data_IF_207739777889
#
_entry.id   IF_207739777889
#
_cell.length_a   1.000
_cell.length_b   1.000
_cell.length_c   1.000
_cell.angle_alpha   90.00
_cell.angle_beta   90.00
_cell.angle_gamma   90.00
#
_symmetry.space_group_name_H-M   'P 1'
#
loop_
_entity.id
_entity.type
_entity.pdbx_description
1 polymer ?
#
# COMPACT_ATOMS: atom_id res chain seq x y z
N UNK A 1 -5.47 7.86 -14.80
CA UNK A 1 -4.13 6.87 -14.00
C UNK A 1 -2.79 7.51 -14.29
N UNK A 2 -2.08 7.63 -13.65
CA UNK A 2 -0.63 8.29 -13.69
C UNK A 2 0.07 7.70 -14.60
N UNK A 3 0.95 8.36 -15.41
CA UNK A 3 2.24 8.11 -15.98
C UNK A 3 2.81 6.96 -15.82
N UNK A 4 3.26 6.65 -14.13
CA UNK A 4 4.14 5.50 -13.23
C UNK A 4 3.08 3.91 -13.69
N UNK A 5 2.28 4.39 -13.78
CA UNK A 5 1.44 2.63 -13.71
C UNK A 5 1.56 2.38 -15.32
N UNK A 6 1.38 3.13 -16.41
CA UNK A 6 1.33 3.24 -18.15
C UNK A 6 2.43 2.57 -18.10
N UNK A 7 3.47 3.31 -17.38
CA UNK A 7 5.08 3.20 -17.52
C UNK A 7 5.69 1.92 -16.80
N UNK A 8 5.05 0.95 -16.48
CA UNK A 8 5.93 0.24 -15.06
C UNK A 8 6.53 -0.82 -15.66
N UNK A 9 6.34 -1.18 -17.47
CA UNK A 9 6.88 -2.02 -18.06
C UNK A 9 8.54 -1.51 -18.12
N UNK A 10 8.19 -0.06 -18.60
CA UNK A 10 9.79 0.65 -18.30
C UNK A 10 10.82 0.46 -17.42
N UNK A 11 10.03 -0.19 -16.19
CA UNK A 11 10.65 -0.09 -15.01
C UNK A 11 11.14 -1.49 -14.06
N UNK A 12 10.49 -2.03 -15.12
CA UNK A 12 10.80 -4.04 -14.57
C UNK A 12 12.61 -4.39 -14.71
N UNK A 13 12.58 -3.61 -15.49
CA UNK A 13 14.18 -3.84 -15.71
C UNK A 13 14.95 -3.48 -14.45
N UNK A 14 14.30 -2.37 -13.29
CA UNK A 14 15.21 -1.85 -12.17
C UNK A 14 14.89 -2.35 -10.95
N UNK A 15 13.79 -4.04 -10.93
CA UNK A 15 13.85 -4.81 -9.80
C UNK A 15 12.58 -5.81 -10.45
N UNK A 16 12.94 -7.00 -10.15
CA UNK A 16 11.63 -7.65 -10.47
C UNK A 16 10.64 -7.52 -8.96
N UNK A 17 9.48 -7.62 -9.38
CA UNK A 17 7.97 -7.92 -8.79
C UNK A 17 7.59 -8.80 -9.09
N UNK A 18 7.47 -9.91 -7.47
CA UNK A 18 6.65 -10.97 -7.71
C UNK A 18 5.62 -11.00 -6.56
N UNK A 19 5.69 -9.52 -5.53
CA UNK A 19 4.57 -10.00 -4.36
C UNK A 19 3.93 -8.05 -4.41
N UNK A 20 2.77 -8.17 -4.11
CA UNK A 20 2.06 -7.18 -4.27
C UNK A 20 1.67 -7.15 -2.80
N UNK A 21 1.56 -6.25 -1.23
CA UNK A 21 1.41 -6.27 -0.24
C UNK A 21 0.81 -5.13 -0.22
N UNK A 22 -0.59 -5.80 0.59
CA UNK A 22 -1.88 -4.66 1.14
C UNK A 22 -1.08 -4.09 2.62
N UNK A 23 -1.59 -2.64 2.80
CA UNK A 23 -1.61 -2.20 4.50
C UNK A 23 -2.55 -1.55 4.59
N UNK A 24 -2.91 -1.17 5.50
CA UNK A 24 -3.54 -0.67 5.76
C UNK A 24 -2.36 0.82 7.09
N UNK A 25 -3.05 2.15 6.91
CA UNK A 25 -2.18 2.98 7.96
C UNK A 25 -2.61 2.84 9.17
N UNK A 26 -3.34 2.01 9.83
CA UNK A 26 -3.39 1.55 11.20
C UNK A 26 -4.06 2.78 12.36
N UNK A 27 -4.72 3.24 11.33
CA UNK A 27 -5.50 4.80 12.11
C UNK A 27 -7.06 4.72 12.42
N UNK A 28 -7.94 5.29 13.17
CA UNK A 28 -9.13 5.28 13.24
C UNK A 28 -9.66 5.75 11.70
N UNK A 29 -11.30 5.20 11.98
CA UNK A 29 -12.21 5.61 10.77
C UNK A 29 -12.51 7.17 10.74
N UNK A 30 -12.42 7.28 11.77
CA UNK A 30 -12.93 8.95 12.36
C UNK A 30 -12.01 9.57 11.85
N UNK A 31 -10.79 9.42 11.86
CA UNK A 31 -9.35 10.23 12.15
C UNK A 31 -8.54 10.07 10.41
N UNK A 32 -8.69 11.44 9.94
CA UNK A 32 -8.35 12.04 9.01
C UNK A 32 -6.80 11.64 8.67
N UNK A 33 -6.07 10.65 7.91
CA UNK A 33 -4.59 10.60 8.08
C UNK A 33 -4.06 10.50 6.82
N UNK A 34 -3.75 11.79 6.43
CA UNK A 34 -3.56 11.81 4.59
C UNK A 34 -2.10 11.77 4.05
N UNK A 35 -2.03 11.85 2.79
CA UNK A 35 -0.66 10.87 2.39
C UNK A 35 0.17 11.80 2.84
N UNK A 36 0.44 12.90 3.08
CA UNK A 36 1.12 13.80 3.83
C UNK A 36 1.25 13.32 5.18
N UNK A 37 0.82 13.10 5.68
CA UNK A 37 0.50 12.92 7.21
C UNK A 37 1.33 11.30 7.43
N UNK A 38 1.12 10.73 6.29
CA UNK A 38 1.65 9.67 6.29
C UNK A 38 3.44 9.55 5.91
N UNK A 39 3.54 10.39 5.40
CA UNK A 39 5.10 10.73 5.07
C UNK A 39 5.96 11.67 5.65
N UNK A 40 5.15 12.34 6.60
CA UNK A 40 5.76 13.29 7.29
C UNK A 40 5.98 11.93 8.51
N UNK A 41 5.05 11.36 8.78
CA UNK A 41 5.82 10.32 10.22
C UNK A 41 6.78 9.30 9.62
N UNK A 42 6.72 8.80 8.26
CA UNK A 42 7.96 7.81 7.82
C UNK A 42 9.19 8.68 8.01
N UNK A 43 9.04 9.89 7.46
CA UNK A 43 10.37 10.68 7.41
C UNK A 43 10.77 11.16 8.71
N UNK A 44 9.72 11.26 9.64
CA UNK A 44 9.88 11.75 11.15
C UNK A 44 11.09 9.88 12.09
N UNK A 45 10.60 8.62 11.40
CA UNK A 45 11.37 7.61 11.70
C UNK A 45 12.45 7.62 11.10
N UNK A 46 13.03 8.06 10.09
CA UNK A 46 14.43 8.12 9.54
C UNK A 46 14.07 7.93 8.02
N UNK A 47 13.28 7.33 7.21
CA UNK A 47 12.61 7.09 6.16
C UNK A 47 13.00 8.02 5.57
N UNK A 48 13.87 7.98 3.91
CA UNK A 48 13.88 8.84 3.10
C UNK A 48 12.69 9.95 2.41
N UNK A 49 11.89 9.31 2.25
CA UNK A 49 10.09 9.51 1.88
C UNK A 49 9.34 8.31 2.55
N UNK A 50 8.11 8.57 1.89
CA UNK A 50 6.64 7.56 2.35
C UNK A 50 7.35 6.17 2.05
N UNK A 51 6.85 4.85 2.54
CA UNK A 51 7.56 3.55 2.67
C UNK A 51 6.50 2.57 1.17
N UNK A 52 5.22 3.46 1.27
CA UNK A 52 4.62 2.86 0.50
C UNK A 52 4.69 3.35 -1.25
N UNK A 53 4.48 2.59 -1.92
CA UNK A 53 4.31 2.96 -3.77
C UNK A 53 2.70 3.57 -3.99
N UNK A 54 1.76 3.22 -2.94
CA UNK A 54 0.57 4.23 -3.51
C UNK A 54 -0.35 4.02 -2.03
N UNK A 55 -0.55 5.19 -1.76
CA UNK A 55 -1.71 5.16 -0.79
C UNK A 55 -3.37 5.59 -1.24
N UNK A 56 -4.01 5.20 -0.74
CA UNK A 56 -5.75 5.34 -0.88
C UNK A 56 -6.41 6.10 -0.01
N UNK A 57 -6.35 7.11 0.34
CA UNK A 57 -7.44 7.79 1.39
C UNK A 57 -8.79 7.39 1.09
N UNK A 58 -9.38 7.86 2.40
CA UNK A 58 -11.05 7.19 2.48
C UNK A 58 -12.05 7.54 1.25
N UNK A 59 -11.59 8.70 0.69
CA UNK A 59 -12.49 8.88 -0.82
C UNK A 59 -12.35 8.19 -1.96
N UNK A 60 -11.44 7.62 -1.79
CA UNK A 60 -10.66 6.26 -2.84
C UNK A 60 -9.80 7.07 -3.83
N UNK A 61 -9.34 8.27 -3.56
CA UNK A 61 -8.22 8.84 -4.61
C UNK A 61 -7.03 8.05 -4.08
N UNK A 62 -6.27 7.57 -5.11
CA UNK A 62 -5.07 7.30 -5.18
C UNK A 62 -3.73 8.26 -5.47
N UNK A 63 -2.83 8.55 -3.99
CA UNK A 63 -1.99 9.07 -3.99
C UNK A 63 -0.76 8.47 -4.74
N UNK A 64 0.26 8.62 -5.09
CA UNK A 64 1.52 8.07 -5.72
C UNK A 64 2.55 8.60 -4.53
N UNK A 65 3.26 7.51 -4.09
CA UNK A 65 4.30 7.13 -2.93
C UNK A 65 5.50 7.61 -3.67
N UNK A 66 6.15 6.19 -3.52
CA UNK A 66 7.85 5.68 -4.05
C UNK A 66 7.73 5.36 -5.23
N UNK A 67 7.80 5.98 -6.42
CA UNK A 67 7.96 5.13 -7.94
C UNK A 67 8.25 3.82 -7.79
N UNK A 68 7.44 3.14 -8.52
CA UNK A 68 7.65 1.62 -8.63
C UNK A 68 9.11 1.03 -9.33
N UNK A 69 10.05 1.82 -9.73
CA UNK A 69 11.24 1.34 -9.98
C UNK A 69 12.21 1.74 -8.60
N UNK A 70 11.53 2.04 -7.53
CA UNK A 70 11.70 2.63 -6.09
C UNK A 70 12.18 1.48 -5.06
N UNK A 71 12.66 0.57 -4.33
CA UNK A 71 12.21 -0.21 -3.52
C UNK A 71 11.95 0.57 -2.53
N UNK A 72 10.50 -0.01 -1.66
CA UNK A 72 9.74 0.45 -0.65
C UNK A 72 10.59 -0.03 0.63
N UNK A 73 10.03 0.56 1.67
CA UNK A 73 10.15 0.67 3.19
C UNK A 73 8.80 0.35 3.55
N UNK A 74 8.14 -1.21 3.77
CA UNK A 74 7.30 -1.23 4.08
C UNK A 74 6.78 -2.63 4.25
N UNK A 75 7.81 -3.52 4.36
CA UNK A 75 7.96 -4.86 4.91
C UNK A 75 9.35 -5.41 4.80
N UNK A 76 9.40 -5.61 5.93
CA UNK A 76 11.14 -5.51 6.32
C UNK A 76 11.40 -7.56 5.82
N UNK A 77 12.25 -7.66 4.75
CA UNK A 77 12.83 -9.07 4.18
C UNK A 77 11.84 -8.85 2.51
N UNK A 78 10.83 -8.11 2.68
CA UNK A 78 10.08 -8.07 1.19
C UNK A 78 10.04 -7.17 0.35
N UNK A 79 10.84 -6.32 0.64
CA UNK A 79 11.09 -4.87 0.20
C UNK A 79 11.35 -4.61 -1.27
N UNK A 80 12.67 -5.54 -1.84
CA UNK A 80 13.23 -5.29 -2.95
C UNK A 80 12.58 -6.16 -4.05
N UNK A 81 11.61 -6.70 -3.98
CA UNK A 81 10.46 -7.54 -5.16
C UNK A 81 9.15 -7.13 -4.63
N UNK A 82 8.76 -6.04 -3.85
CA UNK A 82 7.59 -6.10 -3.85
C UNK A 82 6.93 -4.39 -4.19
N UNK A 83 5.39 -4.57 -4.06
CA UNK A 83 4.91 -3.20 -4.54
C UNK A 83 3.74 -2.63 -2.79
N UNK A 84 4.06 -1.97 -2.34
CA UNK A 84 3.37 -1.63 -1.21
C UNK A 84 2.61 -0.52 -1.61
N UNK A 85 0.97 -1.33 -0.96
CA UNK A 85 -0.23 -0.44 -0.98
C UNK A 85 -0.61 0.14 0.10
N UNK A 86 -1.35 1.29 0.46
CA UNK A 86 -1.59 0.95 1.85
C UNK A 86 -3.02 1.99 1.68
N UNK A 87 -4.54 1.80 2.64
CA UNK A 87 -5.19 2.15 2.38
C UNK A 87 -5.27 3.11 4.15
N UNK A 88 -5.97 4.18 3.89
CA UNK A 88 -6.19 4.97 4.96
C UNK A 88 -7.38 4.34 5.59
N UNK A 89 -7.10 4.19 7.17
CA UNK A 89 -8.00 3.14 8.23
C UNK A 89 -7.13 2.09 8.97
N UNK A 90 -8.38 1.29 9.09
CA UNK A 90 -7.75 -0.43 9.89
C UNK A 90 -8.20 -0.07 11.13
N UNK A 91 -8.91 0.49 11.96
CA UNK A 91 -9.01 0.88 13.21
C UNK A 91 -10.69 1.15 13.26
N UNK A 92 -11.51 0.88 14.39
CA UNK A 92 -12.56 1.35 14.39
C UNK A 92 -12.48 2.75 15.27
N UNK A 93 -13.53 2.98 16.07
CA UNK A 93 -13.62 4.12 16.57
C UNK A 93 -12.88 3.94 18.23
N UNK A 94 -12.80 2.78 18.52
CA UNK A 94 -12.12 2.67 19.74
C UNK A 94 -10.45 1.79 19.19
N UNK A 95 -9.54 2.32 18.23
CA UNK A 95 -8.66 2.06 17.92
C UNK A 95 -8.95 0.46 17.88
N UNK A 96 -9.90 -0.28 17.63
CA UNK A 96 -9.21 -2.05 17.06
C UNK A 96 -8.76 -2.31 16.07
N UNK A 97 -8.47 -3.54 15.83
CA UNK A 97 -8.18 -3.83 14.24
C UNK A 97 -9.99 -3.86 13.52
N UNK A 98 -10.02 -3.25 12.23
CA UNK A 98 -11.37 -3.66 11.66
C UNK A 98 -11.19 -3.37 10.37
N UNK A 99 -12.03 -4.06 9.29
CA UNK A 99 -12.18 -3.59 7.85
C UNK A 99 -12.91 -2.25 7.69
N UNK A 100 -12.56 -1.28 7.78
CA UNK A 100 -13.13 0.27 7.86
C UNK A 100 -12.38 0.35 6.11
N UNK A 101 -12.24 -0.25 5.54
CA UNK A 101 -12.78 0.64 3.57
C UNK A 101 -13.80 0.92 3.73
N UNK A 102 -13.89 2.07 2.84
CA UNK A 102 -14.83 2.74 2.62
C UNK A 102 -15.37 1.74 0.96
N UNK A 103 -16.72 1.64 0.52
CA UNK A 103 -16.77 1.74 -0.99
C UNK A 103 -16.12 1.58 -1.86
N UNK A 104 -15.94 3.11 -1.66
CA UNK A 104 -14.85 3.95 -2.75
C UNK A 104 -13.67 3.25 -2.46
N UNK A 105 -12.33 3.54 -1.55
CA UNK A 105 -11.90 2.22 -1.25
C UNK A 105 -11.44 1.05 -2.03
N UNK A 106 -12.75 0.57 -1.55
CA UNK A 106 -12.47 -1.24 -2.23
C UNK A 106 -12.46 -1.31 -3.70
N UNK A 107 -13.57 -0.48 -4.67
CA UNK A 107 -13.79 -0.31 -6.12
C UNK A 107 -12.37 0.53 -6.47
N UNK A 108 -11.28 1.27 -5.56
CA UNK A 108 -10.27 1.66 -6.22
C UNK A 108 -9.20 0.86 -5.96
N UNK A 109 -9.17 -0.40 -4.78
CA UNK A 109 -8.04 -1.01 -4.50
C UNK A 109 -8.14 -1.99 -5.96
N UNK A 110 -9.57 -2.38 -6.16
CA UNK A 110 -9.46 -3.42 -7.35
C UNK A 110 -9.25 -2.68 -8.62
N UNK A 111 -9.19 -2.20 -9.02
CA UNK A 111 -9.54 -1.11 -9.92
C UNK A 111 -7.79 -1.21 -10.66
N UNK A 112 -6.75 -0.83 -8.94
CA UNK A 112 -5.13 -0.33 -8.78
C UNK A 112 -4.57 -2.17 -9.09
N UNK A 113 -5.35 -2.90 -8.41
CA UNK A 113 -4.72 -4.26 -8.40
C UNK A 113 -4.91 -4.66 -9.90
N UNK A 114 -5.85 -4.70 -10.55
CA UNK A 114 -6.32 -5.33 -12.16
C UNK A 114 -5.07 -4.69 -12.97
N UNK A 115 -4.85 -3.35 -12.61
CA UNK A 115 -4.04 -2.86 -13.75
C UNK A 115 -2.79 -3.20 -13.35
N UNK A 116 -1.96 -3.50 -11.91
CA UNK A 116 -0.62 -4.14 -11.37
C UNK A 116 -0.66 -5.20 -12.46
N UNK A 117 -1.95 -5.84 -12.12
CA UNK A 117 -1.51 -7.65 -12.25
C UNK A 117 -1.77 -7.73 -14.16
N UNK A 118 -1.25 -6.70 -14.71
CA UNK A 118 -1.36 -6.41 -15.83
C UNK A 118 0.11 -6.76 -16.23
N UNK A 119 0.70 -5.56 -15.50
CA UNK A 119 1.96 -5.38 -15.89
C UNK A 119 3.03 -6.54 -14.64
N UNK A 120 2.29 -6.63 -14.08
CA UNK A 120 3.38 -8.01 -12.92
C UNK A 120 2.43 -8.65 -12.86
N UNK A 121 2.29 -10.24 -13.83
CA UNK A 121 1.40 -11.00 -13.82
C UNK A 121 1.58 -12.22 -12.78
N UNK A 122 3.05 -12.09 -13.11
CA UNK A 122 3.48 -13.51 -11.73
C UNK A 122 3.53 -13.07 -10.04
N UNK A 123 3.06 -11.44 -9.76
CA UNK A 123 3.01 -11.27 -8.22
C UNK A 123 1.93 -11.85 -8.02
N UNK A 124 1.71 -12.07 -6.76
CA UNK A 124 0.84 -12.25 -5.70
C UNK A 124 0.50 -11.68 -4.73
N UNK A 125 -0.74 -11.48 -4.68
CA UNK A 125 -1.42 -10.19 -3.69
C UNK A 125 -2.07 -10.89 -2.41
N UNK A 126 -1.30 -10.13 -1.40
CA UNK A 126 -1.34 -10.39 -0.40
C UNK A 126 -1.50 -9.81 0.87
N UNK A 127 -1.97 -9.91 2.27
CA UNK A 127 -2.20 -8.63 2.96
C UNK A 127 -0.48 -8.88 4.14
N UNK A 128 -0.56 -7.79 4.22
CA UNK A 128 1.01 -7.70 5.24
C UNK A 128 0.44 -8.74 6.21
N UNK A 129 -0.47 -8.79 6.81
CA UNK A 129 -0.11 -9.95 8.06
C UNK A 129 -0.12 -11.44 7.36
N UNK A 130 -0.18 -11.40 6.36
CA UNK A 130 -0.13 -12.90 5.89
C UNK A 130 1.21 -13.00 5.28
N UNK A 131 2.40 -12.46 5.69
CA UNK A 131 3.50 -12.57 5.69
C UNK A 131 4.41 -13.34 6.87
N UNK A 132 5.25 -14.37 5.88
CA UNK A 132 5.76 -15.46 7.47
C UNK A 132 6.76 -13.76 8.46
N UNK A 133 6.39 -14.25 9.47
CA UNK A 133 7.57 -13.19 10.53
C UNK A 133 7.04 -12.13 11.16
N UNK A 134 5.43 -11.37 9.95
CA UNK A 134 4.63 -10.47 10.93
C UNK A 134 3.49 -10.93 11.37
N UNK A 135 3.70 -10.39 12.80
CA UNK A 135 2.47 -10.30 13.94
C UNK A 135 2.13 -9.15 13.88
N UNK A 136 1.26 -8.66 13.06
CA UNK A 136 0.36 -7.70 12.65
C UNK A 136 -1.10 -7.95 12.11
N UNK A 137 -2.35 -7.12 12.81
CA UNK A 137 -3.10 -7.24 12.11
C UNK A 137 -3.57 -6.46 11.12
N UNK A 138 -2.78 -5.60 10.36
CA UNK A 138 -2.78 -4.97 9.01
C UNK A 138 -3.00 -6.00 8.11
N UNK A 139 -3.29 -5.66 7.12
CA UNK A 139 -4.49 -4.84 6.78
C UNK A 139 -5.91 -4.39 7.02
N UNK A 140 -6.23 -5.42 8.42
CA UNK A 140 -7.39 -5.74 9.12
C UNK A 140 -8.38 -6.45 8.36
N UNK A 141 -8.01 -7.01 7.10
CA UNK A 141 -9.10 -7.47 6.20
C UNK A 141 -8.26 -8.45 5.75
N UNK A 142 -8.74 -9.39 5.08
CA UNK A 142 -8.86 -10.78 4.43
C UNK A 142 -8.58 -10.57 2.78
N UNK A 143 -7.22 -10.48 2.64
CA UNK A 143 -6.79 -10.10 1.36
C UNK A 143 -7.29 -11.33 0.27
#
# INVERSE_FOLDING_TARGET
>A
MSNAILHSSQYQNYRRIDLIVIHCSATRATQRYTVDDCRRDHRARGFADIGYHYYITRDGVVHAGRPLYQVGAHATGYNAHSIGICYEGGLDIRGRPCDTRTPEQKETLHKLLQRLKEDYQEARVVGYRDLPGVQKDCPCYDV
#
